data_IF_763836405519
#
_entry.id   IF_763836405519
#
_cell.length_a   1.000
_cell.length_b   1.000
_cell.length_c   1.000
_cell.angle_alpha   90.00
_cell.angle_beta   90.00
_cell.angle_gamma   90.00
#
_symmetry.space_group_name_H-M   'P 1'
#
loop_
_entity.id
_entity.type
_entity.pdbx_description
1 polymer ?
#
# COMPACT_ATOMS: atom_id res chain seq x y z
N UNK A 1 9.40 -3.88 -27.19
CA UNK A 1 9.14 -4.37 -25.97
C UNK A 1 9.79 -3.62 -24.55
N UNK A 2 9.15 -2.43 -23.95
CA UNK A 2 9.79 -1.45 -23.22
C UNK A 2 10.60 -2.22 -21.91
N UNK A 3 11.74 -1.94 -21.67
CA UNK A 3 12.49 -2.35 -20.45
C UNK A 3 11.86 -1.23 -19.20
N UNK A 4 10.74 -1.31 -18.92
CA UNK A 4 10.01 -0.59 -17.94
C UNK A 4 11.26 -1.14 -16.63
N UNK A 5 12.18 -0.37 -16.12
CA UNK A 5 13.41 -0.25 -15.40
C UNK A 5 12.30 -0.69 -13.90
N UNK A 6 12.72 -1.60 -13.36
CA UNK A 6 12.03 -2.04 -11.95
C UNK A 6 12.59 -1.27 -11.12
N UNK A 7 11.47 -0.22 -11.02
CA UNK A 7 11.60 0.89 -9.87
C UNK A 7 10.97 0.58 -8.52
N UNK A 8 11.65 0.55 -7.43
CA UNK A 8 11.59 0.30 -5.86
C UNK A 8 10.92 1.72 -5.43
N UNK A 9 9.81 1.55 -5.04
CA UNK A 9 8.81 3.05 -4.44
C UNK A 9 9.25 2.63 -2.82
N UNK A 10 9.19 3.80 -2.03
CA UNK A 10 9.77 3.66 -0.75
C UNK A 10 8.19 3.68 -0.35
N UNK A 11 8.00 2.94 0.81
CA UNK A 11 6.84 2.77 2.08
C UNK A 11 6.71 2.89 2.56
N UNK A 12 5.74 3.36 3.81
CA UNK A 12 5.57 3.99 5.12
C UNK A 12 4.69 2.85 5.24
N UNK A 13 4.97 2.79 6.84
CA UNK A 13 3.80 1.97 7.24
C UNK A 13 4.07 1.94 9.17
N UNK A 14 3.14 2.09 10.09
CA UNK A 14 2.94 2.27 11.28
C UNK A 14 3.18 1.23 12.27
N UNK A 15 3.15 -0.02 12.24
CA UNK A 15 3.47 -0.99 13.37
C UNK A 15 4.35 -2.30 12.41
N UNK A 16 5.40 -2.03 13.31
CA UNK A 16 6.19 -3.60 12.85
C UNK A 16 5.61 -4.91 13.31
N UNK A 17 4.95 -5.05 12.17
CA UNK A 17 4.33 -6.40 12.09
C UNK A 17 5.24 -7.33 10.75
N UNK A 18 5.68 -7.99 10.97
CA UNK A 18 6.86 -9.11 10.16
C UNK A 18 5.91 -9.07 8.86
N UNK A 19 4.68 -8.58 8.26
CA UNK A 19 4.42 -8.27 7.11
C UNK A 19 3.13 -7.00 6.91
N UNK A 20 4.08 -5.92 6.68
CA UNK A 20 3.17 -5.09 6.46
C UNK A 20 1.33 -5.21 5.51
N UNK A 21 0.72 -5.31 7.06
CA UNK A 21 -0.76 -5.40 6.53
C UNK A 21 -1.46 -3.95 6.29
N UNK A 22 -0.58 -2.61 6.33
CA UNK A 22 -1.39 -1.60 6.12
C UNK A 22 0.07 -0.79 5.68
N UNK A 23 -0.31 0.06 4.65
CA UNK A 23 1.35 1.08 4.17
C UNK A 23 0.80 2.19 3.08
N UNK A 24 1.38 3.02 2.88
CA UNK A 24 1.40 4.15 2.17
C UNK A 24 2.54 4.34 0.99
N UNK A 25 2.35 4.35 0.26
CA UNK A 25 3.36 4.53 -1.18
C UNK A 25 3.08 5.59 -2.15
N UNK A 26 4.15 6.31 -2.25
CA UNK A 26 3.88 7.78 -3.53
C UNK A 26 4.29 7.52 -5.00
N UNK A 27 3.41 6.95 -5.89
CA UNK A 27 3.18 6.71 -7.10
C UNK A 27 2.91 8.17 -7.91
N UNK A 28 3.80 8.86 -8.72
CA UNK A 28 3.55 9.63 -10.04
C UNK A 28 2.87 11.04 -9.12
N UNK A 29 3.63 11.46 -8.01
CA UNK A 29 2.91 12.54 -7.43
C UNK A 29 1.58 12.42 -6.51
N UNK A 30 0.92 11.10 -6.20
CA UNK A 30 0.02 11.01 -5.92
C UNK A 30 0.71 9.63 -4.61
N UNK A 31 -0.30 9.81 -3.71
CA UNK A 31 -0.43 8.70 -2.24
C UNK A 31 -1.51 7.55 -2.26
N UNK A 32 -0.97 6.44 -2.40
CA UNK A 32 -1.63 5.38 -1.89
C UNK A 32 -1.88 4.37 -1.08
N UNK A 33 -2.52 4.14 -0.26
CA UNK A 33 -2.63 3.39 0.91
C UNK A 33 -3.41 2.18 0.59
N UNK A 34 -2.59 1.13 0.82
CA UNK A 34 -2.72 -0.34 0.57
C UNK A 34 -3.43 -1.00 2.29
N UNK A 35 -4.66 -1.34 2.43
CA UNK A 35 -4.87 -1.89 3.25
C UNK A 35 -5.50 -2.90 3.46
N UNK A 36 -4.87 -4.08 3.85
CA UNK A 36 -5.47 -5.42 4.52
C UNK A 36 -5.73 -5.59 6.21
N UNK A 37 -6.95 -5.01 6.28
CA UNK A 37 -7.13 -4.70 7.73
C UNK A 37 -7.84 -6.10 7.92
N UNK A 38 -7.87 -6.98 9.43
CA UNK A 38 -7.96 -7.90 9.76
C UNK A 38 -9.48 -7.98 9.34
N UNK A 39 -10.24 -9.31 9.13
CA UNK A 39 -11.23 -9.38 8.78
C UNK A 39 -12.05 -10.56 9.83
N UNK A 40 -13.08 -10.14 10.69
CA UNK A 40 -13.48 -10.91 11.80
C UNK A 40 -14.34 -12.20 11.11
N UNK A 41 -14.84 -11.94 9.78
CA UNK A 41 -15.57 -12.57 9.30
C UNK A 41 -15.20 -14.03 8.62
N UNK A 42 -13.88 -14.16 8.87
CA UNK A 42 -13.04 -15.19 8.19
C UNK A 42 -11.88 -15.59 8.89
N UNK A 43 -12.15 -14.70 10.49
CA UNK A 43 -11.00 -14.81 11.28
C UNK A 43 -9.77 -15.02 11.05
N UNK A 44 -9.61 -14.09 9.90
CA UNK A 44 -7.62 -13.73 9.36
C UNK A 44 -7.68 -12.52 8.52
N UNK A 45 -6.49 -12.31 7.97
CA UNK A 45 -6.17 -11.20 7.10
C UNK A 45 -6.77 -12.15 5.59
N UNK A 46 -7.22 -10.81 4.92
CA UNK A 46 -7.89 -11.26 3.31
C UNK A 46 -6.65 -11.58 2.83
N UNK A 47 -6.48 -12.40 1.33
CA UNK A 47 -5.68 -12.27 0.33
C UNK A 47 -5.36 -10.78 -0.36
N UNK A 48 -6.17 -9.65 -0.42
CA UNK A 48 -5.79 -8.90 -0.86
C UNK A 48 -5.69 -7.66 -0.27
N UNK A 49 -4.89 -6.84 -0.59
CA UNK A 49 -4.76 -5.08 -0.17
C UNK A 49 -5.99 -4.54 -0.87
N UNK A 50 -7.01 -3.98 -0.11
CA UNK A 50 -7.63 -2.69 -0.93
C UNK A 50 -6.79 -1.34 -1.06
N UNK A 51 -7.33 -0.68 -2.15
CA UNK A 51 -5.73 0.25 -2.61
C UNK A 51 -7.06 1.45 -2.44
N UNK A 52 -6.32 3.00 -1.94
CA UNK A 52 -7.21 3.98 -1.98
C UNK A 52 -5.99 5.08 -2.31
N UNK A 53 -7.09 5.26 -3.30
CA UNK A 53 -6.34 6.96 -3.56
C UNK A 53 -6.48 8.07 -2.44
N UNK A 54 -5.03 8.65 -1.43
CA UNK A 54 -5.49 9.97 -0.92
C UNK A 54 -5.43 10.81 -1.33
N UNK A 55 -6.85 11.42 -0.32
CA UNK A 55 -6.72 13.05 -1.27
C UNK A 55 -5.73 14.02 -1.16
N UNK A 56 -4.68 13.93 -0.38
CA UNK A 56 -3.41 14.52 0.26
C UNK A 56 -2.50 13.63 0.48
N UNK A 57 -1.18 14.32 0.20
CA UNK A 57 -0.15 13.74 0.74
C UNK A 57 0.25 13.52 1.51
N UNK A 58 -0.06 12.08 2.33
CA UNK A 58 0.10 11.84 3.41
C UNK A 58 1.26 11.39 3.75
N UNK A 59 2.40 12.31 4.30
CA UNK A 59 3.48 11.75 4.66
C UNK A 59 3.72 11.56 6.29
N UNK A 60 4.88 10.67 6.47
CA UNK A 60 4.80 10.03 8.03
C UNK A 60 5.52 11.33 8.83
N UNK A 61 5.83 12.31 8.50
CA UNK A 61 6.86 13.17 9.06
C UNK A 61 5.75 14.28 9.92
N UNK A 62 4.37 14.82 9.26
CA UNK A 62 3.48 15.74 9.42
C UNK A 62 2.09 15.38 9.97
N UNK A 63 1.65 13.82 9.63
CA UNK A 63 0.20 13.69 9.99
C UNK A 63 0.08 13.09 11.47
N UNK A 64 -0.61 13.23 12.62
CA UNK A 64 -1.44 12.52 13.88
C UNK A 64 -2.34 11.20 13.18
N UNK A 65 -2.37 11.10 11.82
CA UNK A 65 -3.62 10.31 11.67
C UNK A 65 -3.61 8.76 12.09
N UNK A 66 -4.22 7.87 12.10
CA UNK A 66 -3.86 6.63 13.10
C UNK A 66 -4.18 5.63 11.56
N UNK A 67 -2.75 4.69 11.33
CA UNK A 67 -3.13 4.19 9.88
C UNK A 67 -4.36 3.33 9.68
N UNK A 68 -4.90 3.02 10.81
CA UNK A 68 -6.64 2.75 10.68
C UNK A 68 -7.39 3.21 10.34
N UNK A 69 -7.64 4.21 9.96
CA UNK A 69 -8.06 5.17 9.44
C UNK A 69 -8.27 5.94 8.17
N UNK A 70 -7.17 5.69 7.65
CA UNK A 70 -6.46 6.59 6.38
C UNK A 70 -7.32 5.89 5.24
N UNK A 71 -7.95 4.72 5.64
CA UNK A 71 -9.17 4.23 3.89
C UNK A 71 -10.05 5.31 4.07
N UNK A 72 -10.41 6.68 5.59
CA UNK A 72 -11.91 7.54 5.11
C UNK A 72 -11.28 8.71 4.64
N UNK A 73 -9.44 8.85 4.01
CA UNK A 73 -9.12 9.90 3.75
C UNK A 73 -9.09 9.79 2.64
N UNK A 74 -9.58 8.71 1.28
CA UNK A 74 -8.73 8.13 0.51
C UNK A 74 -9.81 7.85 -0.44
N UNK A 75 -10.37 7.69 -1.59
CA UNK A 75 -11.25 7.09 -2.34
C UNK A 75 -10.40 5.58 -2.70
N UNK A 76 -11.57 4.26 -3.05
CA UNK A 76 -11.25 3.13 -3.31
C UNK A 76 -11.15 3.20 -4.68
N UNK A 77 -9.83 2.75 -5.30
CA UNK A 77 -9.31 2.90 -6.73
C UNK A 77 -8.99 1.62 -7.01
N UNK A 78 -9.05 0.39 -6.05
CA UNK A 78 -9.05 -1.19 -6.65
C UNK A 78 -8.73 -2.09 -5.42
N UNK A 79 -8.27 -3.00 -5.99
CA UNK A 79 -7.82 -4.50 -4.79
C UNK A 79 -6.57 -4.91 -5.51
N UNK A 80 -5.40 -5.78 -4.88
CA UNK A 80 -4.48 -6.39 -5.27
C UNK A 80 -4.32 -7.27 -4.59
N UNK A 81 -3.68 -8.85 -5.18
CA UNK A 81 -3.49 -9.72 -4.41
C UNK A 81 -2.53 -9.04 -3.05
N UNK A 82 -1.88 -9.83 -1.99
CA UNK A 82 -1.14 -9.48 -1.49
C UNK A 82 -0.11 -10.41 -1.78
N UNK A 83 -0.05 -10.89 -2.64
CA UNK A 83 1.31 -11.93 -3.06
C UNK A 83 2.01 -11.39 -4.34
N UNK A 84 0.84 -10.38 -4.90
CA UNK A 84 1.30 -9.40 -6.10
C UNK A 84 2.26 -8.59 -5.54
N UNK A 85 2.50 -8.44 -4.32
CA UNK A 85 2.91 -7.11 -3.75
C UNK A 85 4.18 -7.39 -3.34
N UNK A 86 4.82 -7.52 -4.26
CA UNK A 86 6.71 -7.43 -4.07
C UNK A 86 7.68 -6.55 -3.35
N UNK A 87 7.93 -6.74 -1.96
CA UNK A 87 8.71 -6.26 -0.74
C UNK A 87 9.91 -6.40 -1.02
N UNK A 88 10.80 -5.22 -1.11
CA UNK A 88 12.31 -5.26 -1.32
C UNK A 88 12.44 -6.10 0.54
N UNK A 89 13.73 -7.00 0.10
CA UNK A 89 14.60 -7.29 1.08
C UNK A 89 14.94 -6.67 2.27
N UNK A 90 14.85 -5.59 2.35
CA UNK A 90 15.45 -4.81 3.38
C UNK A 90 14.55 -4.20 4.47
N UNK A 91 13.84 -4.75 5.32
CA UNK A 91 12.31 -5.13 5.87
C UNK A 91 11.91 -4.24 5.51
N UNK A 92 11.20 -4.43 3.76
CA UNK A 92 9.74 -4.29 3.35
C UNK A 92 9.79 -2.79 3.55
N UNK A 93 10.35 -2.02 3.13
CA UNK A 93 10.97 -0.28 3.02
C UNK A 93 10.62 0.64 1.81
N UNK A 94 10.21 -1.00 0.27
CA UNK A 94 10.01 -0.80 -0.80
C UNK A 94 9.04 -1.61 -1.22
N UNK A 95 8.39 -1.02 -1.86
CA UNK A 95 7.58 -2.21 -2.78
C UNK A 95 8.18 -1.97 -4.38
N UNK A 96 7.87 -3.32 -5.58
CA UNK A 96 8.13 -3.38 -6.19
C UNK A 96 7.35 -2.25 -7.53
N UNK A 97 7.04 -1.06 -8.09
CA UNK A 97 6.58 -0.58 -8.82
C UNK A 97 5.45 -1.15 -10.20
N UNK A 98 5.60 -2.22 -10.06
CA UNK A 98 4.47 -3.19 -11.18
C UNK A 98 3.19 -3.22 -10.52
N UNK A 99 2.91 -3.38 -9.39
CA UNK A 99 2.45 -3.52 -9.15
C UNK A 99 0.83 -2.61 -9.50
N UNK A 100 0.93 -1.35 -9.99
CA UNK A 100 0.34 -0.28 -10.30
C UNK A 100 -0.01 -0.80 -11.79
N UNK A 101 0.65 -1.82 -12.26
CA UNK A 101 0.07 -2.27 -13.83
C UNK A 101 -1.32 -3.65 -13.33
N UNK A 102 -1.49 -3.54 -12.25
CA UNK A 102 -2.82 -5.05 -11.94
C UNK A 102 -3.58 -5.05 -11.45
N UNK A 103 -3.70 -3.22 -10.85
CA UNK A 103 -5.03 -2.50 -10.72
C UNK A 103 -4.83 -1.32 -11.28
N UNK A 104 -5.66 -1.29 -12.51
CA UNK A 104 -5.55 -0.22 -13.71
C UNK A 104 -5.81 1.50 -13.09
N UNK A 105 -5.32 2.19 -13.07
CA UNK A 105 -5.93 3.49 -13.36
C UNK A 105 -5.99 3.71 -14.69
#
# INVERSE_FOLDING_TARGET
MSNRKEIWLQIEYGEFHDIPRAFVVNWNGESYFFDCAFSGAIDDYPDEFIVYKLRQNISRNGNTLPWTELHTYGERVGSVRTQDVVFDESKRKAIRGDVFDTFVI
#
